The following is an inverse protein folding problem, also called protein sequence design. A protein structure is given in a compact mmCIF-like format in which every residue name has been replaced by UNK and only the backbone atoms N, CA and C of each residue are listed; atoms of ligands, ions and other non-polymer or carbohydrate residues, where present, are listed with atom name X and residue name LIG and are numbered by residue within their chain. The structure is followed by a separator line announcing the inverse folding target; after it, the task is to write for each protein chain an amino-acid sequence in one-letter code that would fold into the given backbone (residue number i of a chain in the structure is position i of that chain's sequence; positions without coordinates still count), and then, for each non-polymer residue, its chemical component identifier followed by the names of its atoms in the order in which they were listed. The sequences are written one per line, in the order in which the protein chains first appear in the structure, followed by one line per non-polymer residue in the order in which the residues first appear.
data_IF_583715462898
#
_entry.id   IF_583715462898
#
_cell.length_a   1.000
_cell.length_b   1.000
_cell.length_c   1.000
_cell.angle_alpha   90.00
_cell.angle_beta   90.00
_cell.angle_gamma   90.00
#
_symmetry.space_group_name_H-M   'P 1'
#
loop_
_entity.id
_entity.type
_entity.pdbx_description
1 polymer ?
#
# COMPACT_ATOMS: atom_id res chain seq x y z
N UNK A 1 2.34 12.37 8.09
CA UNK A 1 1.23 12.23 7.59
C UNK A 1 0.23 12.55 9.37
N UNK A 2 0.58 11.90 10.21
CA UNK A 2 -0.15 12.21 11.74
C UNK A 2 -0.56 13.99 11.92
N UNK A 3 0.72 14.39 11.91
CA UNK A 3 0.41 16.22 11.84
C UNK A 3 0.18 16.90 10.90
N UNK A 4 -0.07 16.82 9.59
CA UNK A 4 -0.21 16.83 8.91
C UNK A 4 -2.30 16.65 9.20
N UNK A 5 -2.32 15.42 9.20
CA UNK A 5 -4.06 15.34 9.92
C UNK A 5 -4.47 16.09 11.02
N UNK A 6 -3.85 16.51 11.47
CA UNK A 6 -4.25 17.26 13.22
C UNK A 6 -4.22 18.37 12.81
N UNK A 7 -2.95 18.98 11.97
CA UNK A 7 -3.56 20.53 11.43
C UNK A 7 -4.55 20.62 10.29
N UNK A 8 -4.91 20.11 9.37
CA UNK A 8 -6.19 19.78 8.81
C UNK A 8 -7.34 20.30 9.38
N UNK A 9 -7.70 19.34 10.30
CA UNK A 9 -8.31 18.75 11.60
C UNK A 9 -8.94 19.77 11.83
N UNK A 10 -7.77 20.27 12.61
CA UNK A 10 -7.81 22.45 13.43
C UNK A 10 -8.06 23.34 12.40
N UNK A 11 -7.96 23.15 11.09
CA UNK A 11 -8.26 24.18 10.15
C UNK A 11 -10.01 24.05 9.76
N UNK A 12 -10.64 23.07 9.57
CA UNK A 12 -11.58 22.89 9.39
C UNK A 12 -12.37 21.87 10.00
N UNK A 13 -13.57 22.27 10.11
CA UNK A 13 -14.49 21.30 11.59
C UNK A 13 -15.29 20.43 10.86
N UNK A 14 -14.54 19.07 10.44
CA UNK A 14 -15.02 17.69 9.53
C UNK A 14 -14.80 16.72 10.54
N UNK A 15 -15.25 15.40 9.53
CA UNK A 15 -14.55 13.99 10.04
C UNK A 15 -13.50 13.59 9.00
N UNK A 16 -12.45 13.10 9.71
CA UNK A 16 -10.99 12.87 9.60
C UNK A 16 -10.75 11.38 9.24
N UNK A 17 -10.15 11.01 8.68
CA UNK A 17 -9.68 8.95 8.84
C UNK A 17 -8.61 9.46 9.08
N UNK A 18 -7.98 8.19 9.47
CA UNK A 18 -6.57 7.50 9.22
C UNK A 18 -6.65 5.88 9.29
N UNK A 19 -6.27 5.29 8.15
CA UNK A 19 -6.68 4.05 7.80
C UNK A 19 -5.14 3.10 7.77
N UNK A 20 -5.22 1.85 8.33
CA UNK A 20 -4.43 1.33 8.43
C UNK A 20 -5.11 -0.07 7.60
N UNK A 21 -3.88 -1.39 6.89
CA UNK A 21 -5.01 -2.39 6.38
C UNK A 21 -6.20 -3.13 7.63
N UNK A 22 -5.54 -3.32 8.39
CA UNK A 22 -6.23 -3.77 9.62
C UNK A 22 -6.36 -3.07 11.17
N UNK A 23 -7.77 -2.41 11.95
CA UNK A 23 -7.69 -2.06 13.06
C UNK A 23 -7.02 -2.44 13.91
N UNK A 24 -6.21 -3.47 14.31
CA UNK A 24 -5.40 -4.21 14.91
C UNK A 24 -4.17 -3.50 14.32
N UNK A 25 -3.66 -3.23 13.77
CA UNK A 25 -2.41 -2.44 13.09
C UNK A 25 -2.91 -0.94 13.74
N UNK A 26 -3.74 -0.69 13.90
CA UNK A 26 -3.79 1.08 13.66
C UNK A 26 -3.77 0.99 15.29
N UNK A 27 -4.16 0.36 15.99
CA UNK A 27 -4.00 0.52 17.65
C UNK A 27 -2.64 -0.01 17.93
N UNK A 28 -2.14 -0.85 17.49
CA UNK A 28 -0.91 -1.35 17.99
C UNK A 28 0.50 -0.20 17.31
N UNK A 29 0.39 0.18 16.18
CA UNK A 29 1.41 1.18 15.56
C UNK A 29 1.11 2.57 15.75
N UNK A 30 -0.29 3.00 15.80
CA UNK A 30 -0.58 4.48 16.29
C UNK A 30 -1.41 5.07 17.38
N UNK A 31 -2.26 4.23 17.96
CA UNK A 31 -2.85 4.64 18.80
C UNK A 31 -2.09 4.35 19.86
N UNK A 32 -1.78 3.07 20.58
CA UNK A 32 -0.90 2.97 21.86
C UNK A 32 0.64 2.82 21.62
N UNK A 33 0.99 2.85 20.10
CA UNK A 33 2.60 3.28 19.94
C UNK A 33 3.08 4.39 21.19
N UNK A 34 4.18 3.92 21.72
CA UNK A 34 4.97 4.86 21.69
C UNK A 34 6.59 5.20 21.34
N UNK A 35 6.62 6.56 21.15
CA UNK A 35 7.78 7.11 20.44
C UNK A 35 8.93 6.75 21.10
N UNK A 36 10.08 5.93 20.98
CA UNK A 36 10.62 6.03 21.80
C UNK A 36 12.00 7.38 21.97
N UNK A 37 11.73 8.24 21.26
CA UNK A 37 12.64 9.50 21.28
C UNK A 37 12.30 10.01 22.26
N UNK A 38 10.75 10.18 22.25
CA UNK A 38 9.68 11.16 23.90
C UNK A 38 9.28 10.58 24.57
N UNK A 39 8.58 9.18 24.60
CA UNK A 39 7.96 8.16 26.20
C UNK A 39 7.02 8.84 25.45
N UNK A 40 6.54 9.61 24.57
CA UNK A 40 4.75 9.61 24.47
C UNK A 40 4.27 8.46 23.45
N UNK A 41 2.73 8.64 23.49
CA UNK A 41 2.08 7.97 22.50
C UNK A 41 2.20 9.08 21.28
N UNK A 42 2.17 8.00 20.08
CA UNK A 42 2.06 8.53 18.91
C UNK A 42 1.40 9.56 18.51
N UNK A 43 0.03 8.91 18.69
CA UNK A 43 -1.71 9.98 18.81
C UNK A 43 -1.48 11.31 19.49
N UNK A 44 -0.92 11.11 21.03
CA UNK A 44 -0.84 12.37 21.53
C UNK A 44 0.44 13.34 20.96
N UNK A 45 1.38 12.42 20.42
CA UNK A 45 2.27 14.03 19.76
C UNK A 45 1.63 14.48 18.64
N UNK A 46 1.27 13.81 18.01
CA UNK A 46 0.31 14.12 16.53
C UNK A 46 -1.38 15.08 17.23
N UNK A 47 -1.44 14.96 18.17
CA UNK A 47 -2.82 15.47 18.71
C UNK A 47 -2.95 15.81 20.28
N UNK A 48 -2.33 16.75 20.53
CA UNK A 48 -2.12 17.52 21.66
C UNK A 48 -2.96 17.57 22.70
N UNK A 49 -2.82 17.40 24.16
CA UNK A 49 -4.53 17.70 25.08
C UNK A 49 -4.62 18.77 25.14
N UNK A 50 -3.81 20.06 24.59
CA UNK A 50 -4.72 21.20 24.30
C UNK A 50 -5.44 21.48 22.60
N UNK A 51 -5.78 20.50 21.85
CA UNK A 51 -6.89 20.43 21.08
C UNK A 51 -7.48 19.45 21.13
N UNK A 52 -7.64 18.30 21.88
CA UNK A 52 -8.64 17.14 22.09
C UNK A 52 -9.37 17.37 23.29
N UNK A 53 -10.53 17.80 22.88
CA UNK A 53 -11.66 17.85 23.82
C UNK A 53 -12.47 16.73 24.27
N UNK A 54 -11.97 15.55 23.63
CA UNK A 54 -12.27 14.02 24.14
C UNK A 54 -11.49 12.83 23.50
N UNK A 55 -11.21 12.54 23.71
CA UNK A 55 -10.57 10.16 23.21
C UNK A 55 -11.65 9.47 23.74
N UNK A 56 -11.80 8.71 23.02
CA UNK A 56 -12.78 7.49 23.62
C UNK A 56 -11.44 6.30 22.98
N UNK A 57 -10.93 5.27 23.70
CA UNK A 57 -10.13 4.39 23.47
C UNK A 57 -10.32 3.62 22.66
N UNK A 58 -11.34 2.62 23.01
CA UNK A 58 -12.32 1.64 22.51
C UNK A 58 -12.69 1.63 21.15
N UNK A 59 -13.06 2.97 20.65
CA UNK A 59 -13.37 3.43 19.27
C UNK A 59 -11.89 3.96 18.52
N UNK A 60 -10.85 3.94 19.37
CA UNK A 60 -9.96 5.24 18.37
C UNK A 60 -10.24 6.21 17.91
N UNK A 61 -11.27 7.49 18.46
CA UNK A 61 -11.81 7.84 17.87
C UNK A 61 -10.90 9.21 19.00
N UNK A 62 -10.93 10.57 18.25
CA UNK A 62 -10.86 11.86 18.95
C UNK A 62 -11.64 12.79 18.34
N UNK A 63 -12.35 13.79 19.52
CA UNK A 63 -12.88 14.73 19.03
C UNK A 63 -12.20 16.06 19.60
N UNK A 64 -11.83 16.69 18.69
CA UNK A 64 -11.35 17.82 18.80
C UNK A 64 -11.63 19.45 19.38
N UNK A 65 -10.83 20.33 19.53
CA UNK A 65 -11.92 21.59 20.78
C UNK A 65 -12.42 21.91 19.48
N UNK A 66 -12.09 22.49 18.52
CA UNK A 66 -12.97 22.91 17.18
C UNK A 66 -14.09 21.97 16.79
N UNK A 67 -14.26 20.58 17.47
CA UNK A 67 -15.48 20.12 16.86
C UNK A 67 -15.51 18.94 15.78
N UNK A 68 -14.24 18.89 15.23
CA UNK A 68 -13.80 18.10 14.33
C UNK A 68 -13.80 16.59 15.03
N UNK A 69 -14.00 15.58 14.37
CA UNK A 69 -13.88 14.14 15.05
C UNK A 69 -12.74 13.50 14.17
N UNK A 70 -11.96 12.83 14.36
CA UNK A 70 -10.77 11.95 13.83
C UNK A 70 -10.99 10.83 14.32
N UNK A 71 -10.90 9.73 13.20
CA UNK A 71 -11.22 8.44 13.49
C UNK A 71 -9.95 7.10 12.97
N UNK A 72 -9.51 6.87 13.58
CA UNK A 72 -8.55 5.64 13.47
C UNK A 72 -9.02 4.49 13.23
N UNK A 73 -8.88 3.75 11.60
CA UNK A 73 -9.88 2.50 11.20
C UNK A 73 -8.66 1.85 10.85
N UNK A 74 -9.20 0.13 10.26
CA UNK A 74 -8.68 -0.41 9.63
C UNK A 74 -9.92 -0.27 8.30
N UNK A 75 -8.90 -0.69 7.37
CA UNK A 75 -9.32 -0.70 5.65
C UNK A 75 -9.91 -1.91 5.59
N UNK A 76 -9.60 -2.76 6.35
CA UNK A 76 -10.19 -4.21 6.12
C UNK A 76 -11.92 -4.29 5.88
N UNK A 77 -12.24 -3.56 6.40
CA UNK A 77 -14.04 -3.34 6.75
C UNK A 77 -14.65 -1.95 6.06
N UNK A 78 -14.33 -2.01 5.00
CA UNK A 78 -14.14 -0.39 4.28
C UNK A 78 -16.07 -0.14 3.52
N UNK A 79 -16.73 -1.63 3.90
CA UNK A 79 -17.57 -1.46 3.41
C UNK A 79 -18.58 -0.75 4.27
N UNK A 80 -18.24 -1.06 5.95
CA UNK A 80 -18.67 -0.55 6.99
C UNK A 80 -18.65 1.41 7.21
N UNK A 81 -17.41 2.21 6.49
CA UNK A 81 -17.61 2.87 6.33
C UNK A 81 -17.89 3.94 5.32
N UNK A 82 -19.04 3.40 4.63
CA UNK A 82 -19.71 3.93 3.77
C UNK A 82 -20.98 4.59 4.03
N UNK A 83 -21.63 5.59 3.95
CA UNK A 83 -22.21 6.20 4.85
C UNK A 83 -21.46 7.35 5.91
N UNK A 84 -20.62 7.49 6.57
CA UNK A 84 -20.37 8.59 7.22
C UNK A 84 -18.91 9.44 6.11
N UNK A 85 -19.29 10.77 5.54
CA UNK A 85 -18.84 11.42 5.40
C UNK A 85 -17.03 11.92 5.50
N UNK A 86 -16.44 11.72 5.49
CA UNK A 86 -15.03 11.73 5.87
C UNK A 86 -14.71 13.22 5.03
N UNK A 87 -14.04 14.44 5.27
CA UNK A 87 -13.69 15.54 4.56
C UNK A 87 -12.05 15.10 4.13
N UNK A 88 -11.68 14.01 5.10
CA UNK A 88 -9.86 13.98 4.40
C UNK A 88 -9.34 12.53 5.25
N UNK A 89 -8.96 11.76 4.36
CA UNK A 89 -8.41 10.36 4.39
C UNK A 89 -7.05 10.23 4.33
N UNK A 90 -6.19 9.20 5.17
CA UNK A 90 -4.27 9.44 5.17
C UNK A 90 -4.97 7.61 5.10
N UNK A 91 -4.49 7.30 3.96
CA UNK A 91 -4.07 6.28 4.05
C UNK A 91 -2.78 5.64 4.56
N UNK A 92 -2.42 4.66 5.20
CA UNK A 92 -1.33 4.30 5.64
C UNK A 92 -0.46 3.03 5.08
N UNK A 93 0.22 2.24 4.79
CA UNK A 93 0.51 1.25 4.13
C UNK A 93 -0.53 1.10 3.19
N UNK A 94 -0.80 1.76 2.40
CA UNK A 94 -1.67 1.46 0.89
C UNK A 94 -1.29 0.50 0.05
N UNK A 95 0.12 0.23 0.06
CA UNK A 95 0.40 -1.16 -0.86
C UNK A 95 -0.05 -2.42 -0.34
N UNK A 96 -0.87 -2.62 1.02
CA UNK A 96 -1.17 -3.68 2.22
C UNK A 96 -2.63 -3.73 1.78
N UNK A 97 -3.42 -2.48 1.52
CA UNK A 97 -5.18 -1.91 1.95
C UNK A 97 -5.83 -2.93 0.61
N UNK A 98 -6.38 -3.52 0.97
CA UNK A 98 -7.81 -3.61 -0.32
C UNK A 98 -7.57 -2.39 -1.56
N UNK A 99 -7.56 -2.21 -2.69
CA UNK A 99 -7.78 -1.40 -3.67
C UNK A 99 -9.11 -0.78 -3.59
N UNK A 100 -9.98 -1.98 -3.55
CA UNK A 100 -11.50 -1.53 -3.15
C UNK A 100 -12.08 -0.78 -2.46
N UNK A 101 -11.34 -0.17 -1.72
CA UNK A 101 -11.70 0.82 -0.58
C UNK A 101 -11.43 2.33 -0.85
N UNK A 102 -10.45 2.04 -1.95
CA UNK A 102 -10.24 3.55 -2.57
C UNK A 102 -11.28 4.16 -3.20
N UNK A 103 -11.64 3.19 -4.25
CA UNK A 103 -12.30 2.96 -5.43
C UNK A 103 -13.87 3.63 -4.56
N UNK A 104 -14.46 2.72 -3.51
CA UNK A 104 -15.61 3.17 -2.89
C UNK A 104 -15.87 4.56 -1.90
N UNK A 105 -14.75 4.72 -1.56
CA UNK A 105 -14.73 5.84 -0.39
C UNK A 105 -13.79 7.61 -1.50
N UNK A 106 -13.58 7.49 -2.61
CA UNK A 106 -13.04 8.43 -3.60
C UNK A 106 -14.82 9.34 -3.90
N UNK A 107 -15.29 8.44 -4.65
CA UNK A 107 -17.03 9.45 -4.52
C UNK A 107 -17.67 10.44 -3.41
N UNK A 108 -17.00 9.72 -1.91
CA UNK A 108 -17.38 10.68 -1.01
C UNK A 108 -16.76 11.64 -0.86
N UNK A 109 -15.30 11.61 -1.36
CA UNK A 109 -14.55 12.33 -1.41
C UNK A 109 -14.81 13.52 -1.69
N UNK A 110 -14.76 13.05 -3.00
CA UNK A 110 -15.15 14.19 -4.20
C UNK A 110 -16.58 15.34 -3.96
N UNK A 111 -17.61 14.63 -3.68
CA UNK A 111 -18.89 14.89 -3.50
C UNK A 111 -18.41 16.13 -1.90
N UNK A 112 -17.98 15.86 -1.15
CA UNK A 112 -17.22 16.60 -0.19
C UNK A 112 -16.02 17.54 -0.61
N UNK A 113 -15.75 17.89 -1.70
CA UNK A 113 -14.38 18.52 -1.87
C UNK A 113 -13.53 18.25 -1.27
N UNK A 114 -13.37 17.02 -0.31
CA UNK A 114 -12.46 16.65 0.51
C UNK A 114 -10.60 16.25 -0.39
N UNK A 115 -10.01 15.54 0.69
CA UNK A 115 -8.42 14.94 -0.12
C UNK A 115 -7.93 13.78 0.90
N UNK A 116 -7.40 13.40 0.00
CA UNK A 116 -6.92 11.69 0.79
C UNK A 116 -5.27 11.76 0.24
N UNK A 117 -4.51 11.44 1.41
CA UNK A 117 -2.74 11.02 1.08
C UNK A 117 -2.57 9.45 1.37
N UNK A 118 -1.77 8.98 0.32
CA UNK A 118 -1.35 7.35 0.41
C UNK A 118 0.20 7.63 0.88
N UNK A 119 0.27 6.69 1.96
CA UNK A 119 1.82 6.53 2.09
C UNK A 119 1.90 5.07 2.26
N UNK A 120 3.17 4.48 1.55
CA UNK A 120 3.51 3.08 1.60
C UNK A 120 4.78 2.66 0.94
N UNK A 121 4.78 1.57 1.53
CA UNK A 121 6.46 1.36 0.88
C UNK A 121 5.94 0.31 0.04
N UNK A 122 7.12 0.46 -0.62
CA UNK A 122 6.94 -0.62 -1.91
C UNK A 122 6.85 -1.96 -2.01
N UNK A 123 5.93 -3.03 -3.01
CA UNK A 123 5.28 -4.01 -2.74
C UNK A 123 5.44 -4.48 -4.10
N UNK A 124 6.33 -4.33 -4.99
CA UNK A 124 6.49 -4.50 -6.61
C UNK A 124 5.24 -3.75 -7.33
N UNK A 125 5.00 -3.95 -8.37
CA UNK A 125 3.92 -3.25 -9.24
C UNK A 125 2.58 -4.11 -8.83
N UNK A 126 2.19 -3.17 -7.38
CA UNK A 126 0.83 -3.31 -7.52
C UNK A 126 -0.38 -2.04 -7.33
N UNK A 127 -1.29 -2.40 -7.16
CA UNK A 127 -2.55 -0.86 -7.10
C UNK A 127 -1.79 0.32 -6.69
N UNK A 128 -0.63 0.53 -5.73
CA UNK A 128 -0.10 1.55 -4.77
C UNK A 128 0.67 1.90 -6.25
N UNK A 129 1.62 1.07 -6.39
CA UNK A 129 2.39 1.87 -7.92
C UNK A 129 1.37 2.02 -8.62
N UNK A 130 0.79 1.57 -9.11
CA UNK A 130 -0.23 2.19 -10.20
C UNK A 130 -0.90 3.49 -9.88
N UNK A 131 -1.38 4.05 -8.09
CA UNK A 131 -1.68 4.80 -8.24
C UNK A 131 -0.64 6.21 -7.83
N UNK A 132 0.09 5.46 -7.87
CA UNK A 132 1.76 6.39 -7.38
C UNK A 132 2.01 6.85 -9.25
N UNK A 133 1.94 6.25 -10.26
CA UNK A 133 2.52 6.41 -11.49
C UNK A 133 1.45 7.43 -12.03
N UNK A 134 0.35 7.51 -11.44
CA UNK A 134 -0.90 8.07 -12.34
C UNK A 134 -0.92 9.39 -11.47
N UNK A 135 -0.49 9.65 -10.23
CA UNK A 135 -0.14 10.66 -9.50
C UNK A 135 1.02 11.51 -10.06
N UNK A 136 1.73 11.01 -10.46
CA UNK A 136 3.16 11.58 -10.60
C UNK A 136 2.87 12.26 -12.16
N UNK A 137 1.71 12.07 -12.99
CA UNK A 137 1.21 12.28 -14.24
C UNK A 137 0.27 14.00 -14.11
N UNK A 138 -0.28 14.14 -13.00
CA UNK A 138 -1.64 14.85 -12.78
C UNK A 138 -1.20 15.88 -11.71
N UNK A 139 -1.50 16.96 -12.82
CA UNK A 139 -0.95 18.42 -11.97
C UNK A 139 -2.02 18.26 -10.64
N UNK A 140 -3.00 18.24 -10.65
CA UNK A 140 -4.02 18.46 -9.26
C UNK A 140 -3.47 16.98 -7.80
N UNK A 141 -2.25 16.49 -8.46
CA UNK A 141 -1.54 15.75 -7.48
C UNK A 141 -0.18 15.95 -7.08
N UNK A 142 -0.14 15.56 -5.90
CA UNK A 142 1.37 15.53 -5.06
C UNK A 142 1.63 14.06 -5.24
N UNK A 143 3.00 13.80 -5.68
CA UNK A 143 3.42 12.54 -5.59
C UNK A 143 4.99 12.70 -5.52
N UNK A 144 5.41 12.20 -4.34
CA UNK A 144 7.09 11.88 -4.32
C UNK A 144 7.69 10.50 -3.84
N UNK A 145 9.11 9.90 -4.23
CA UNK A 145 9.77 9.27 -3.65
C UNK A 145 10.71 9.65 -2.66
N UNK A 146 11.13 8.95 -1.11
CA UNK A 146 11.89 9.19 -0.35
C UNK A 146 12.40 8.31 -0.25
N UNK A 147 13.60 7.49 -1.46
CA UNK A 147 15.19 6.64 -1.04
C UNK A 147 15.32 7.46 0.64
N UNK A 148 15.79 6.38 1.31
CA UNK A 148 16.87 6.28 2.23
C UNK A 148 17.61 7.23 2.18
N UNK A 149 18.54 7.30 1.28
CA UNK A 149 19.65 8.10 0.54
C UNK A 149 19.26 9.76 0.53
N UNK A 150 17.59 9.94 0.49
CA UNK A 150 17.37 11.57 0.22
C UNK A 150 16.77 12.10 1.78
N UNK A 151 16.22 10.72 2.60
CA UNK A 151 15.87 11.00 3.98
C UNK A 151 16.86 11.70 4.95
N UNK A 152 17.82 11.69 5.11
CA UNK A 152 19.08 11.90 5.99
C UNK A 152 19.41 11.38 7.26
N UNK A 153 18.27 9.99 7.25
CA UNK A 153 17.64 9.66 8.43
C UNK A 153 19.16 8.47 8.91
N UNK A 154 19.45 7.84 7.92
CA UNK A 154 20.90 7.12 8.06
C UNK A 154 22.00 8.09 7.75
N UNK A 155 23.28 7.74 7.77
CA UNK A 155 24.61 7.73 7.32
C UNK A 155 25.15 6.96 5.56
N UNK A 156 25.29 7.40 5.19
CA UNK A 156 25.73 6.62 3.76
C UNK A 156 26.14 5.21 4.71
N UNK A 157 27.30 4.93 5.21
CA UNK A 157 28.21 4.25 5.92
C UNK A 157 27.07 2.98 6.55
N UNK A 158 25.63 3.68 7.12
CA UNK A 158 24.95 2.83 8.14
C UNK A 158 24.03 2.43 6.77
N UNK A 159 23.53 2.82 5.45
CA UNK A 159 22.90 2.56 4.74
C UNK A 159 23.39 1.40 3.88
N UNK A 160 24.80 1.75 3.97
CA UNK A 160 25.49 0.26 3.13
C UNK A 160 26.01 -0.64 4.05
N UNK A 161 25.89 -0.38 5.53
CA UNK A 161 25.97 -1.53 6.25
C UNK A 161 24.77 -2.61 6.41
N UNK A 162 23.42 -1.53 6.23
CA UNK A 162 22.57 -2.22 6.29
C UNK A 162 22.46 -3.21 5.05
N UNK A 163 22.17 -2.82 3.50
CA UNK A 163 22.34 -3.36 2.22
C UNK A 163 23.29 -4.80 2.13
N UNK A 164 24.35 -4.68 3.07
CA UNK A 164 25.62 -5.78 3.41
C UNK A 164 24.66 -6.93 4.21
N UNK A 165 24.07 -6.05 5.04
CA UNK A 165 23.70 -7.13 6.23
C UNK A 165 22.10 -8.24 5.15
N UNK A 166 21.44 -7.60 4.57
CA UNK A 166 20.59 -7.72 3.74
C UNK A 166 21.03 -8.58 2.89
N UNK A 167 22.34 -8.59 2.24
CA UNK A 167 22.93 -9.74 1.14
C UNK A 167 23.47 -10.88 2.14
N UNK A 168 24.22 -10.94 3.11
CA UNK A 168 24.14 -11.82 4.02
C UNK A 168 23.13 -12.51 4.26
N UNK A 169 22.52 -12.17 4.81
CA UNK A 169 21.09 -12.92 5.29
C UNK A 169 20.05 -13.62 4.22
N UNK A 170 19.72 -12.96 3.20
CA UNK A 170 18.55 -13.17 1.94
C UNK A 170 19.49 -13.48 1.13
N UNK A 171 20.55 -13.84 0.86
CA UNK A 171 21.49 -14.13 -0.29
C UNK A 171 21.56 -12.37 -1.24
N UNK A 172 22.76 -13.04 -1.95
CA UNK A 172 23.00 -11.08 -2.99
C UNK A 172 22.03 -10.59 -3.42
N UNK A 173 21.23 -11.39 -4.58
CA UNK A 173 20.13 -11.26 -5.37
C UNK A 173 18.55 -10.80 -4.31
N UNK A 174 18.15 -12.02 -3.35
CA UNK A 174 17.29 -11.34 -2.78
C UNK A 174 17.30 -10.15 -1.50
N UNK A 175 18.33 -10.12 -1.31
CA UNK A 175 18.56 -9.31 -0.29
C UNK A 175 18.85 -8.00 -0.79
N UNK A 176 19.52 -7.80 -2.24
CA UNK A 176 19.53 -6.68 -3.13
C UNK A 176 17.94 -6.01 -3.36
N UNK A 177 16.99 -6.62 -3.67
CA UNK A 177 15.96 -7.30 -3.91
C UNK A 177 15.05 -6.23 -2.72
N UNK A 178 15.13 -6.99 -1.32
CA UNK A 178 14.69 -6.55 -0.62
C UNK A 178 15.34 -4.75 0.05
N UNK A 179 16.00 -4.52 -0.05
CA UNK A 179 17.34 -3.58 0.24
C UNK A 179 16.41 -2.12 -0.58
N UNK A 180 16.33 -2.53 -2.02
CA UNK A 180 15.50 -1.58 -3.63
C UNK A 180 14.54 -1.31 -2.82
N UNK A 181 13.30 -2.68 -2.37
CA UNK A 181 11.87 -2.38 -1.73
C UNK A 181 11.57 -1.27 -0.94
N UNK A 182 12.64 -2.13 0.47
CA UNK A 182 12.00 -1.12 1.41
C UNK A 182 13.05 0.03 1.95
N UNK A 183 14.15 0.39 0.77
CA UNK A 183 14.68 1.33 1.69
C UNK A 183 15.23 2.58 0.09
N UNK A 184 14.93 2.05 -0.99
CA UNK A 184 15.39 2.49 -2.23
C UNK A 184 13.74 3.09 -2.44
N UNK A 185 12.69 2.27 -2.15
CA UNK A 185 11.21 3.24 -2.90
C UNK A 185 11.38 2.37 -4.16
N UNK A 186 11.37 1.53 -4.54
CA UNK A 186 12.01 0.71 -5.91
C UNK A 186 10.15 -0.01 -6.26
N UNK A 187 9.66 0.66 -7.16
CA UNK A 187 8.59 -0.14 -7.73
C UNK A 187 8.82 -0.85 -8.38
N UNK A 188 9.89 -1.05 -9.01
CA UNK A 188 10.03 -2.60 -9.82
C UNK A 188 10.83 -3.70 -8.93
N UNK A 189 10.92 -3.62 -8.01
CA UNK A 189 11.88 -4.18 -7.04
C UNK A 189 11.05 -5.73 -7.25
N UNK A 190 11.70 -7.05 -7.25
CA UNK A 190 11.18 -8.27 -7.50
C UNK A 190 10.75 -8.65 -5.99
N UNK A 191 9.47 -9.11 -6.03
CA UNK A 191 9.26 -9.44 -5.01
C UNK A 191 9.47 -11.09 -4.10
N UNK A 192 10.18 -10.62 -2.94
CA UNK A 192 10.96 -11.85 -2.53
C UNK A 192 10.18 -12.70 -2.02
N UNK A 193 10.49 -14.07 -2.22
CA UNK A 193 9.51 -15.22 -1.85
C UNK A 193 8.40 -15.65 -2.50
N UNK A 194 8.00 -14.22 -4.42
CA UNK A 194 7.15 -15.23 -5.20
C UNK A 194 8.17 -16.18 -6.19
N UNK A 195 7.60 -17.30 -5.79
CA UNK A 195 7.88 -18.41 -6.47
C UNK A 195 8.49 -18.24 -7.95
N UNK A 196 7.52 -17.65 -8.63
CA UNK A 196 7.64 -17.06 -10.02
C UNK A 196 8.71 -15.95 -10.61
N UNK A 197 8.45 -14.98 -9.33
CA UNK A 197 8.51 -13.59 -9.57
C UNK A 197 10.22 -13.45 -10.88
N UNK A 198 11.67 -13.85 -10.70
CA UNK A 198 12.38 -13.99 -11.25
C UNK A 198 12.36 -14.74 -12.71
N UNK A 199 11.67 -15.63 -13.18
CA UNK A 199 11.24 -16.27 -14.17
C UNK A 199 10.50 -15.70 -14.65
N UNK A 200 9.76 -14.68 -14.32
CA UNK A 200 8.36 -14.07 -15.28
C UNK A 200 9.18 -13.01 -15.53
N UNK A 201 10.28 -11.77 -15.00
CA UNK A 201 11.03 -10.77 -15.26
C UNK A 201 11.86 -11.07 -16.30
N UNK A 202 12.13 -12.61 -16.15
CA UNK A 202 13.36 -12.57 -17.40
C UNK A 202 12.42 -13.37 -18.60
N UNK A 203 11.16 -13.86 -18.15
CA UNK A 203 9.97 -14.14 -19.11
C UNK A 203 9.78 -12.77 -20.37
N UNK A 204 9.64 -11.76 -19.08
CA UNK A 204 9.19 -10.08 -19.22
C UNK A 204 10.48 -9.82 -20.96
N UNK A 205 11.67 -9.84 -20.04
CA UNK A 205 12.53 -9.21 -20.42
C UNK A 205 13.34 -10.30 -21.99
N UNK A 206 12.88 -11.44 -21.77
CA UNK A 206 12.97 -12.33 -23.60
C UNK A 206 11.78 -11.79 -24.54
N UNK A 207 10.81 -11.03 -24.22
CA UNK A 207 9.94 -10.71 -24.45
C UNK A 207 8.57 -11.44 -25.00
N UNK A 208 8.66 -12.73 -23.98
CA UNK A 208 8.17 -13.92 -24.05
C UNK A 208 6.27 -13.92 -23.15
N UNK A 209 6.61 -12.24 -22.43
CA UNK A 209 5.12 -12.37 -22.29
C UNK A 209 4.67 -11.30 -22.92
N UNK A 210 3.56 -11.47 -23.96
CA UNK A 210 3.30 -11.23 -25.35
C UNK A 210 1.91 -11.44 -25.67
N UNK A 211 1.60 -10.77 -26.54
CA UNK A 211 -0.05 -11.70 -27.26
C UNK A 211 0.11 -12.38 -27.93
N UNK A 212 -0.32 -14.21 -27.25
CA UNK A 212 0.00 -15.02 -28.05
C UNK A 212 -1.02 -15.35 -28.75
N UNK A 213 -0.87 -16.05 -29.93
CA UNK A 213 -2.31 -16.16 -30.78
C UNK A 213 -2.87 -17.62 -30.50
N UNK A 214 -4.10 -17.26 -30.52
CA UNK A 214 -4.85 -19.10 -30.55
C UNK A 214 -4.50 -19.73 -32.05
N UNK A 215 -4.02 -20.86 -31.70
CA UNK A 215 -3.98 -21.43 -32.88
C UNK A 215 -5.68 -22.89 -33.23
N UNK A 216 -6.00 -22.94 -34.28
CA UNK A 216 -7.46 -23.71 -34.23
C UNK A 216 -6.49 -24.78 -34.95
N UNK A 217 -5.25 -25.07 -35.41
CA UNK A 217 -4.91 -26.97 -35.45
C UNK A 217 -4.43 -27.16 -34.09
N UNK A 218 -3.78 -26.71 -32.90
CA UNK A 218 -3.77 -27.06 -31.38
C UNK A 218 -4.62 -27.45 -30.41
N UNK A 219 -4.48 -28.35 -29.73
CA UNK A 219 -5.63 -29.01 -28.78
C UNK A 219 -5.28 -27.76 -27.97
N UNK A 220 -6.53 -27.87 -26.75
CA UNK A 220 -6.23 -26.76 -25.93
C UNK A 220 -6.52 -27.17 -24.83
N UNK A 221 -5.84 -26.79 -23.82
CA UNK A 221 -5.92 -27.77 -22.44
C UNK A 221 -6.30 -26.57 -21.38
N UNK A 222 -6.38 -26.56 -20.28
CA UNK A 222 -6.92 -25.98 -19.09
C UNK A 222 -6.63 -26.65 -18.40
N UNK A 223 -5.56 -25.38 -16.73
CA UNK A 223 -5.14 -26.07 -15.83
C UNK A 223 -6.04 -25.25 -14.48
N UNK A 224 -6.50 -26.00 -13.58
CA UNK A 224 -7.19 -25.38 -12.89
C UNK A 224 -7.12 -25.31 -11.29
N UNK A 225 -7.14 -24.00 -10.81
CA UNK A 225 -6.75 -24.30 -9.26
C UNK A 225 -8.13 -23.83 -8.83
N UNK A 226 -8.75 -24.45 -7.92
CA UNK A 226 -9.69 -24.11 -7.04
C UNK A 226 -10.32 -23.65 -5.77
N UNK A 227 -10.04 -22.29 -5.67
CA UNK A 227 -9.84 -21.32 -4.27
C UNK A 227 -11.14 -21.93 -3.36
N UNK A 228 -11.13 -21.99 -1.79
CA UNK A 228 -11.91 -22.83 -1.19
C UNK A 228 -12.35 -21.25 -0.21
N UNK A 229 -11.30 -20.38 -0.11
CA UNK A 229 -11.09 -19.22 0.26
C UNK A 229 -10.68 -17.90 -0.35
N UNK A 230 -10.61 -18.19 -1.39
CA UNK A 230 -9.59 -17.53 -3.01
C UNK A 230 -10.18 -17.68 -3.90
N UNK A 231 -9.87 -16.66 -4.74
CA UNK A 231 -10.35 -16.42 -6.23
C UNK A 231 -10.64 -18.05 -7.07
N UNK A 232 -10.99 -18.72 -7.52
CA UNK A 232 -10.64 -19.72 -9.08
C UNK A 232 -9.90 -19.16 -9.89
N UNK A 233 -8.85 -20.11 -10.27
CA UNK A 233 -7.92 -19.27 -10.92
C UNK A 233 -8.17 -20.81 -12.18
N UNK A 234 -7.87 -20.58 -13.51
CA UNK A 234 -8.22 -21.36 -14.64
C UNK A 234 -7.30 -20.58 -15.58
N UNK A 235 -5.79 -21.24 -16.18
CA UNK A 235 -5.42 -21.19 -16.63
C UNK A 235 -5.49 -22.01 -18.22
N UNK A 236 -5.54 -21.35 -19.25
CA UNK A 236 -5.52 -21.94 -20.59
C UNK A 236 -4.64 -21.73 -22.13
N UNK A 237 -4.34 -22.98 -22.44
CA UNK A 237 -3.15 -23.39 -22.65
C UNK A 237 -2.99 -24.06 -24.15
N UNK A 238 -2.15 -24.04 -24.96
CA UNK A 238 -1.82 -24.70 -26.24
C UNK A 238 -0.11 -25.46 -25.99
N UNK A 239 -0.18 -26.32 -26.90
CA UNK A 239 1.23 -27.49 -27.17
C UNK A 239 1.40 -27.01 -28.63
N UNK A 240 2.38 -25.83 -28.96
CA UNK A 240 2.69 -25.99 -30.03
C UNK A 240 4.16 -25.79 -30.50
N UNK A 241 4.19 -27.41 -31.63
CA UNK A 241 5.66 -27.60 -31.26
C UNK A 241 6.50 -27.56 -30.07
N UNK A 242 7.19 -27.27 -29.50
CA UNK A 242 7.93 -27.25 -28.06
C UNK A 242 7.86 -26.49 -27.40
N UNK A 243 6.82 -25.71 -27.61
CA UNK A 243 6.34 -24.59 -26.50
C UNK A 243 4.79 -24.65 -26.36
N UNK A 244 4.95 -24.16 -25.03
CA UNK A 244 3.56 -24.07 -24.18
C UNK A 244 3.18 -22.64 -24.00
N UNK A 245 2.27 -22.61 -24.63
CA UNK A 245 1.59 -20.71 -25.29
C UNK A 245 0.61 -21.00 -24.15
N UNK A 246 0.60 -19.99 -23.25
CA UNK A 246 0.06 -19.66 -22.33
C UNK A 246 -1.37 -18.50 -23.21
N UNK A 247 -2.73 -18.71 -23.70
CA UNK A 247 -3.44 -18.06 -24.80
C UNK A 247 -4.47 -17.39 -23.62
N UNK A 248 -4.82 -17.16 -22.59
CA UNK A 248 -5.77 -16.97 -21.57
C UNK A 248 -5.71 -17.39 -20.31
N UNK A 249 -6.29 -16.18 -19.39
CA UNK A 249 -6.23 -16.78 -17.56
C UNK A 249 -7.62 -16.43 -17.63
N UNK A 250 -8.39 -17.15 -16.37
CA UNK A 250 -9.67 -16.43 -15.81
C UNK A 250 -9.42 -16.54 -14.44
N UNK A 251 -9.68 -15.46 -13.45
CA UNK A 251 -9.72 -15.55 -12.37
C UNK A 251 -11.47 -14.83 -11.42
#
# INVERSE_FOLDING_TARGET
SLRYLASAAMEKTATYWYLLPKAVQVRRAIWEAVNPHTGKRRVIEAFPDAIVARARDNEMTLTLANGSSVHFLGADNFDTLVGSPPYGIVFSEYSLTNPLSWAYLKPILEENGGWAIFNFTSRGRNHAATLYEYAAGEESWFAQRLPVTETSVFTPEQVEEIRKEMHRTYGEEDGEALFRQEYMCDLDAPVVGAYYGKLLARAADEGRITGVPYDPAAPVFTAWDLGMDDSTAIWVAQCVGREIHLIDYYE
#
